data_IF_096932708663
#
_entry.id   IF_096932708663
#
_cell.length_a   1.000
_cell.length_b   1.000
_cell.length_c   1.000
_cell.angle_alpha   90.00
_cell.angle_beta   90.00
_cell.angle_gamma   90.00
#
_symmetry.space_group_name_H-M   'P 1'
#
loop_
_entity.id
_entity.type
_entity.pdbx_description
1 polymer ?
#
# COMPACT_ATOMS: atom_id res chain seq x y z
N UNK A 1 -9.25 14.07 -24.66
CA UNK A 1 -10.27 13.73 -23.61
C UNK A 1 -8.92 14.03 -22.46
N UNK A 2 -8.62 14.94 -20.90
CA UNK A 2 -7.78 15.17 -20.46
C UNK A 2 -8.05 13.62 -19.55
N UNK A 3 -6.49 12.65 -19.41
CA UNK A 3 -6.42 11.49 -18.61
C UNK A 3 -6.86 12.19 -17.17
N UNK A 4 -7.30 11.24 -16.58
CA UNK A 4 -8.03 11.90 -15.24
C UNK A 4 -6.82 11.09 -13.68
N UNK A 5 -5.76 11.38 -14.39
CA UNK A 5 -4.72 10.60 -13.39
C UNK A 5 -4.12 11.91 -13.21
N UNK A 6 -4.31 12.09 -11.91
CA UNK A 6 -3.32 13.24 -10.65
C UNK A 6 -2.60 12.46 -9.74
N UNK A 7 -1.23 13.28 -9.90
CA UNK A 7 -0.01 12.75 -8.74
C UNK A 7 -0.56 12.81 -7.45
N UNK A 8 -0.58 11.50 -6.64
CA UNK A 8 -0.74 12.17 -4.96
C UNK A 8 -0.09 13.31 -4.79
N UNK A 9 -0.55 13.82 -3.22
CA UNK A 9 0.69 15.18 -2.43
C UNK A 9 1.46 14.43 -2.34
N UNK A 10 2.25 15.18 -2.06
CA UNK A 10 4.21 14.96 -1.59
C UNK A 10 4.17 15.71 -0.67
N UNK A 11 4.61 15.26 0.39
CA UNK A 11 4.94 15.83 1.69
C UNK A 11 6.36 15.80 2.56
N UNK A 12 6.98 16.63 2.81
CA UNK A 12 8.12 16.66 3.55
C UNK A 12 8.13 16.55 4.45
N UNK A 13 9.44 15.85 5.29
CA UNK A 13 8.70 15.64 6.57
C UNK A 13 10.54 15.29 7.57
N UNK A 14 10.48 16.07 8.56
CA UNK A 14 11.30 17.02 9.48
C UNK A 14 11.51 15.31 10.61
N UNK A 15 12.42 15.28 11.32
CA UNK A 15 12.87 14.05 12.58
C UNK A 15 12.26 14.69 13.71
N UNK A 16 11.38 15.73 13.96
CA UNK A 16 10.63 15.59 14.67
C UNK A 16 9.06 15.10 14.60
N UNK A 17 8.59 15.65 13.47
CA UNK A 17 7.43 14.63 12.64
C UNK A 17 7.62 13.56 12.56
N UNK A 18 8.72 12.70 11.64
CA UNK A 18 8.57 11.70 11.94
C UNK A 18 9.03 11.03 12.94
N UNK A 19 9.50 11.05 14.25
CA UNK A 19 9.70 10.71 16.00
C UNK A 19 7.57 10.45 16.14
N UNK A 20 6.93 11.41 15.73
CA UNK A 20 4.90 11.51 15.68
C UNK A 20 4.41 11.00 14.31
N UNK A 21 5.07 10.65 13.78
CA UNK A 21 4.50 10.06 12.39
C UNK A 21 3.05 9.87 11.82
N UNK A 22 2.59 9.01 13.04
CA UNK A 22 1.33 9.04 12.86
C UNK A 22 -0.01 10.27 13.39
N UNK A 23 0.89 11.02 14.38
CA UNK A 23 0.19 12.39 14.26
C UNK A 23 0.36 13.46 13.07
N UNK A 24 1.47 13.65 12.59
CA UNK A 24 1.74 13.94 10.84
C UNK A 24 0.88 13.63 10.03
N UNK A 25 0.49 12.24 9.87
CA UNK A 25 -0.59 11.49 8.98
C UNK A 25 -1.57 12.25 9.42
N UNK A 26 -2.16 11.93 10.49
CA UNK A 26 -3.21 12.74 10.64
C UNK A 26 -3.87 14.09 10.53
N UNK A 27 -2.82 15.10 10.56
CA UNK A 27 -2.97 16.16 10.50
C UNK A 27 -3.11 16.27 8.88
N UNK A 28 -2.92 15.05 8.08
CA UNK A 28 -3.15 15.34 6.30
C UNK A 28 -4.10 14.21 6.14
N UNK A 29 -4.95 14.06 7.00
CA UNK A 29 -6.07 12.60 6.58
C UNK A 29 -6.61 13.26 5.70
N UNK A 30 -7.52 14.18 5.38
CA UNK A 30 -8.30 14.90 4.17
C UNK A 30 -8.04 14.80 3.05
N UNK A 31 -6.04 15.12 2.96
CA UNK A 31 -5.58 13.97 1.77
C UNK A 31 -5.42 13.09 1.18
N UNK A 32 -5.85 12.01 2.49
CA UNK A 32 -5.40 10.57 2.58
C UNK A 32 -7.35 10.45 1.94
N UNK A 33 -7.51 10.74 2.56
CA UNK A 33 -8.92 10.56 1.97
C UNK A 33 -9.30 10.78 0.50
N UNK A 34 -9.10 12.05 -0.11
CA UNK A 34 -9.21 12.72 -1.08
C UNK A 34 -8.59 11.96 -2.54
N UNK A 35 -7.15 11.51 -2.19
CA UNK A 35 -6.54 11.11 -2.56
C UNK A 35 -6.32 9.60 -2.82
N UNK A 36 -6.56 8.63 -1.42
CA UNK A 36 -6.41 7.49 -1.24
C UNK A 36 -5.26 7.35 -0.96
N UNK A 37 -4.38 8.42 -1.04
CA UNK A 37 -3.07 8.12 -0.72
C UNK A 37 -1.71 9.58 -0.53
N UNK A 38 -0.95 9.26 0.01
CA UNK A 38 0.06 10.91 0.41
C UNK A 38 1.29 10.30 0.18
N UNK A 39 2.61 10.50 -0.61
CA UNK A 39 3.39 10.86 -0.48
C UNK A 39 4.57 10.83 0.35
N UNK A 40 5.61 10.65 1.31
CA UNK A 40 6.51 11.86 2.46
C UNK A 40 7.64 11.49 2.35
N UNK A 41 8.58 12.15 1.57
CA UNK A 41 9.67 12.66 1.44
C UNK A 41 10.82 12.64 3.09
N UNK A 42 11.47 12.24 3.23
CA UNK A 42 11.88 12.14 4.69
C UNK A 42 13.31 13.12 4.41
N UNK A 43 13.53 14.53 5.26
CA UNK A 43 14.52 15.29 4.54
C UNK A 43 16.23 14.55 4.96
N UNK A 44 17.07 14.87 4.66
CA UNK A 44 18.28 13.96 4.37
C UNK A 44 18.82 13.50 6.11
N UNK A 45 18.73 14.14 6.89
CA UNK A 45 18.81 13.78 8.32
C UNK A 45 17.92 12.70 8.52
N UNK A 46 16.42 12.70 8.71
CA UNK A 46 15.59 11.53 8.80
C UNK A 46 16.06 10.23 7.47
N UNK A 47 16.50 10.43 6.24
CA UNK A 47 16.68 9.44 5.53
C UNK A 47 18.11 8.56 6.37
N UNK A 48 19.55 9.48 6.68
CA UNK A 48 20.40 8.83 7.66
C UNK A 48 19.92 8.07 8.75
N UNK A 49 18.93 8.51 9.05
CA UNK A 49 18.61 7.54 10.62
C UNK A 49 17.80 6.37 10.37
N UNK A 50 17.05 6.43 9.04
CA UNK A 50 15.84 5.37 8.05
C UNK A 50 16.94 4.42 7.57
N UNK A 51 18.78 4.23 7.97
CA UNK A 51 18.78 3.61 6.88
C UNK A 51 18.76 1.94 7.52
N UNK A 52 18.59 1.42 6.64
CA UNK A 52 18.49 0.21 6.55
C UNK A 52 20.01 -0.66 7.11
N UNK A 53 19.44 -1.81 7.59
CA UNK A 53 20.50 -3.13 8.38
C UNK A 53 20.68 -4.07 7.16
N UNK A 54 21.93 -4.46 6.68
CA UNK A 54 22.24 -5.77 6.06
C UNK A 54 22.02 -6.66 6.77
N UNK A 55 20.60 -7.13 6.44
CA UNK A 55 19.89 -9.02 6.53
C UNK A 55 19.80 -9.32 5.17
N UNK A 56 21.02 -10.32 5.31
CA UNK A 56 20.66 -11.31 4.42
C UNK A 56 19.17 -12.15 4.35
N UNK A 57 18.02 -11.61 4.11
CA UNK A 57 16.81 -12.56 3.96
C UNK A 57 16.65 -13.27 2.78
N UNK A 58 16.88 -14.56 2.43
CA UNK A 58 16.44 -15.55 1.50
C UNK A 58 15.65 -15.91 1.28
N UNK A 59 14.75 -14.76 0.57
CA UNK A 59 13.30 -14.95 0.37
C UNK A 59 13.25 -15.40 -1.74
N UNK A 60 12.09 -16.30 -1.17
CA UNK A 60 12.40 -17.28 -2.96
C UNK A 60 10.78 -16.74 -3.58
N UNK A 61 10.73 -16.15 -4.64
CA UNK A 61 9.75 -15.71 -5.37
C UNK A 61 8.29 -16.50 -5.14
N UNK A 62 7.24 -16.08 -4.90
CA UNK A 62 6.49 -16.31 -4.68
C UNK A 62 5.71 -17.33 -6.16
N UNK A 63 5.08 -18.53 -5.45
CA UNK A 63 4.43 -18.74 -6.94
C UNK A 63 3.10 -18.82 -7.48
N UNK A 64 2.93 -17.37 -8.28
CA UNK A 64 2.12 -16.88 -8.94
C UNK A 64 2.12 -16.20 -10.22
N UNK A 65 1.03 -15.83 -10.67
CA UNK A 65 1.65 -15.72 -12.15
C UNK A 65 0.13 -14.62 -12.02
N UNK A 66 0.47 -13.62 -12.93
CA UNK A 66 -0.70 -12.92 -13.61
C UNK A 66 -1.03 -13.56 -15.26
N UNK A 67 -2.67 -13.97 -15.67
CA UNK A 67 -3.46 -14.11 -16.54
C UNK A 67 -4.71 -13.40 -17.07
N UNK A 68 -4.85 -13.11 -18.36
CA UNK A 68 -5.90 -11.89 -18.86
C UNK A 68 -7.36 -12.87 -18.65
N UNK A 69 -7.92 -12.34 -18.15
CA UNK A 69 -9.83 -12.37 -17.27
C UNK A 69 -10.31 -12.81 -18.85
N UNK A 70 -10.12 -11.91 -19.56
CA UNK A 70 -10.53 -11.87 -21.11
C UNK A 70 -9.99 -11.34 -21.88
N UNK A 71 -9.41 -11.99 -22.66
CA UNK A 71 -8.90 -11.43 -24.19
C UNK A 71 -8.76 -10.27 -24.53
N UNK A 72 -10.04 -9.48 -24.72
CA UNK A 72 -10.53 -8.32 -25.33
C UNK A 72 -9.95 -7.30 -23.67
N UNK A 73 -9.85 -7.01 -22.45
CA UNK A 73 -9.73 -6.78 -21.87
C UNK A 73 -8.27 -6.75 -20.89
N UNK A 74 -7.54 -5.84 -20.55
CA UNK A 74 -6.35 -5.59 -20.21
C UNK A 74 -6.54 -5.88 -18.07
N UNK A 75 -7.49 -6.69 -17.84
CA UNK A 75 -7.29 -6.70 -16.41
C UNK A 75 -7.02 -8.24 -16.52
N UNK A 76 -6.25 -8.75 -15.48
CA UNK A 76 -5.31 -9.55 -14.88
C UNK A 76 -6.18 -10.32 -14.22
N UNK A 77 -6.16 -11.61 -13.53
CA UNK A 77 -6.62 -12.59 -12.54
C UNK A 77 -5.12 -13.23 -11.86
N UNK A 78 -4.98 -12.99 -10.42
CA UNK A 78 -3.58 -13.83 -10.38
C UNK A 78 -3.73 -15.08 -9.83
N UNK A 79 -2.92 -16.09 -10.63
CA UNK A 79 -3.52 -17.36 -10.77
C UNK A 79 -2.36 -17.85 -9.97
N UNK A 80 -2.12 -19.02 -8.84
CA UNK A 80 -1.48 -20.07 -7.84
C UNK A 80 -0.62 -20.63 -9.38
N UNK A 81 0.66 -21.58 -9.07
CA UNK A 81 1.44 -22.38 -10.40
C UNK A 81 1.71 -22.89 -9.30
N UNK A 82 2.07 -24.19 -9.51
CA UNK A 82 3.06 -25.90 -9.27
C UNK A 82 4.23 -26.08 -9.60
N UNK A 83 5.04 -25.24 -10.65
CA UNK A 83 6.37 -25.01 -10.83
C UNK A 83 7.13 -23.82 -11.37
N UNK A 84 7.79 -23.31 -11.56
CA UNK A 84 9.07 -22.37 -12.07
C UNK A 84 9.39 -23.01 -13.15
N UNK A 85 9.25 -22.57 -14.41
CA UNK A 85 9.83 -23.09 -15.52
C UNK A 85 11.14 -21.99 -15.74
N UNK A 86 12.54 -22.08 -15.10
CA UNK A 86 12.90 -21.25 -15.47
C UNK A 86 13.75 -20.87 -16.57
N UNK A 87 13.47 -21.29 -17.71
CA UNK A 87 13.37 -20.97 -19.40
C UNK A 87 12.24 -19.80 -19.64
N UNK A 88 11.49 -19.78 -19.12
CA UNK A 88 10.19 -18.63 -19.46
C UNK A 88 10.38 -17.28 -18.22
N UNK A 89 11.65 -17.15 -17.88
CA UNK A 89 11.74 -15.79 -17.20
C UNK A 89 12.63 -14.79 -18.31
N UNK A 90 11.27 -14.15 -18.57
CA UNK A 90 12.31 -13.18 -19.39
C UNK A 90 11.98 -11.99 -18.73
N UNK A 91 13.86 -11.71 -18.54
CA UNK A 91 14.11 -10.62 -17.89
C UNK A 91 13.35 -9.08 -18.52
N UNK A 92 12.87 -8.13 -18.09
CA UNK A 92 12.37 -6.67 -18.74
C UNK A 92 14.19 -6.20 -18.68
N UNK A 93 14.67 -5.85 -19.90
CA UNK A 93 15.82 -5.05 -19.57
C UNK A 93 15.59 -3.62 -19.75
N UNK A 94 14.48 -3.01 -20.02
CA UNK A 94 14.28 -1.41 -19.74
C UNK A 94 12.55 -1.77 -19.26
N UNK A 95 12.45 -0.87 -18.37
CA UNK A 95 10.78 -0.68 -18.01
C UNK A 95 10.76 0.55 -17.66
N UNK A 96 10.47 1.75 -18.41
CA UNK A 96 9.59 2.69 -18.72
C UNK A 96 8.06 2.30 -18.43
N UNK A 97 7.19 2.94 -17.94
CA UNK A 97 5.49 2.77 -17.71
C UNK A 97 4.71 2.49 -18.98
N UNK A 98 5.23 3.17 -20.06
CA UNK A 98 4.68 3.06 -21.43
C UNK A 98 5.27 1.94 -21.79
N UNK A 99 6.18 1.23 -21.88
CA UNK A 99 6.92 0.14 -22.22
C UNK A 99 6.54 -1.25 -21.43
N UNK A 100 6.56 -0.83 -19.87
CA UNK A 100 5.59 -2.36 -18.95
C UNK A 100 4.48 -2.28 -19.58
N UNK A 101 3.61 -1.48 -19.53
CA UNK A 101 1.61 -1.74 -20.21
C UNK A 101 1.48 -1.98 -21.38
N UNK A 102 2.66 -1.22 -22.67
CA UNK A 102 2.45 -2.00 -23.64
C UNK A 102 2.74 -3.48 -24.18
N UNK A 103 3.92 -3.86 -23.04
CA UNK A 103 4.43 -5.15 -23.26
C UNK A 103 3.54 -6.68 -22.82
N UNK A 104 2.55 -5.89 -21.37
CA UNK A 104 1.72 -6.51 -20.93
C UNK A 104 0.36 -6.73 -22.16
N UNK A 105 0.11 -5.29 -22.80
CA UNK A 105 -1.00 -5.30 -23.13
C UNK A 105 -1.14 -6.57 -24.81
N UNK A 106 0.16 -6.28 -25.32
CA UNK A 106 0.71 -6.47 -27.08
C UNK A 106 0.61 -8.56 -27.04
N UNK A 107 1.31 -8.60 -25.39
CA UNK A 107 1.08 -10.35 -25.68
C UNK A 107 -0.30 -11.26 -25.47
N UNK A 108 -0.44 -11.69 -26.35
CA UNK A 108 -2.09 -12.11 -26.26
C UNK A 108 -1.68 -13.56 -25.76
N UNK A 109 -0.60 -14.09 -25.00
CA UNK A 109 -0.40 -15.23 -24.13
C UNK A 109 0.69 -15.49 -23.31
N UNK A 110 1.01 -13.74 -22.80
CA UNK A 110 2.17 -14.16 -21.75
C UNK A 110 1.53 -14.64 -20.34
N UNK A 111 1.62 -15.50 -19.97
CA UNK A 111 1.49 -15.75 -18.83
C UNK A 111 3.08 -15.55 -18.28
N UNK A 112 2.57 -14.01 -17.16
CA UNK A 112 3.84 -13.51 -16.35
C UNK A 112 3.51 -13.73 -15.20
N UNK A 113 5.19 -14.43 -14.11
CA UNK A 113 5.32 -14.29 -12.67
C UNK A 113 5.51 -13.22 -12.70
N UNK A 114 5.09 -12.87 -11.33
CA UNK A 114 4.77 -11.83 -10.17
C UNK A 114 6.20 -11.24 -10.00
N UNK A 115 7.27 -12.44 -9.63
CA UNK A 115 8.50 -12.18 -9.29
C UNK A 115 8.73 -11.17 -7.86
N UNK A 116 7.79 -11.25 -7.48
CA UNK A 116 8.57 -10.82 -5.31
C UNK A 116 7.96 -11.77 -4.74
N UNK A 117 8.09 -11.61 -3.23
CA UNK A 117 8.20 -12.30 -2.17
C UNK A 117 7.84 -11.13 -0.70
N UNK A 118 7.01 -11.97 -0.19
CA UNK A 118 6.61 -11.49 1.41
C UNK A 118 7.29 -12.51 2.17
N UNK A 119 7.64 -11.47 3.42
CA UNK A 119 8.21 -12.16 4.78
C UNK A 119 7.69 -10.77 5.73
N UNK A 120 6.29 -11.81 6.61
CA UNK A 120 5.53 -11.79 7.69
C UNK A 120 6.68 -11.98 8.94
N UNK A 121 6.63 -11.00 9.92
CA UNK A 121 7.96 -10.92 11.47
C UNK A 121 8.99 -10.76 11.04
N UNK A 122 9.62 -10.07 9.64
CA UNK A 122 10.75 -9.73 9.60
C UNK A 122 10.68 -8.35 9.32
N UNK A 123 11.68 -7.74 9.66
CA UNK A 123 12.15 -6.33 9.38
C UNK A 123 13.54 -5.90 9.35
N UNK A 124 13.55 -4.73 8.59
CA UNK A 124 15.39 -4.31 8.72
C UNK A 124 15.21 -2.77 9.86
N UNK A 125 13.67 -2.37 10.16
CA UNK A 125 14.08 -1.83 11.11
C UNK A 125 14.50 -2.25 12.46
N UNK A 126 15.03 -1.25 13.42
CA UNK A 126 15.81 -1.78 14.87
C UNK A 126 14.34 -1.72 15.62
N UNK A 127 14.10 -2.57 16.48
CA UNK A 127 13.15 -2.36 17.30
C UNK A 127 13.75 -1.87 18.89
N UNK A 128 13.50 -0.43 18.99
CA UNK A 128 14.15 0.50 19.66
C UNK A 128 13.45 0.48 20.80
N UNK A 129 14.16 0.44 21.92
CA UNK A 129 13.62 0.79 23.35
C UNK A 129 13.44 1.84 23.58
N UNK A 130 14.28 3.51 23.17
CA UNK A 130 14.18 4.64 23.20
C UNK A 130 12.83 5.38 22.39
N UNK A 131 11.92 6.32 22.74
CA UNK A 131 10.92 6.64 21.89
C UNK A 131 11.48 7.50 21.21
N UNK A 132 13.06 8.07 20.98
CA UNK A 132 13.15 8.87 20.31
C UNK A 132 14.05 9.05 18.91
N UNK A 133 13.49 7.91 18.78
CA UNK A 133 13.89 7.23 17.34
C UNK A 133 12.66 6.44 16.71
N UNK A 134 12.28 6.77 15.05
CA UNK A 134 11.24 6.28 14.61
C UNK A 134 11.41 4.74 14.42
N UNK A 135 10.53 3.90 14.84
CA UNK A 135 10.67 2.94 14.44
C UNK A 135 9.33 2.44 14.12
N UNK A 136 9.33 1.41 12.88
CA UNK A 136 8.02 1.22 12.15
C UNK A 136 7.00 0.31 13.10
N UNK A 137 7.50 -0.76 13.75
CA UNK A 137 7.10 -1.39 14.84
C UNK A 137 5.95 -0.98 16.10
N UNK A 138 6.57 0.43 15.80
CA UNK A 138 5.60 0.96 17.09
C UNK A 138 4.34 2.19 16.62
N UNK A 139 3.94 1.64 15.34
CA UNK A 139 3.21 2.37 14.77
C UNK A 139 2.18 1.85 15.07
N UNK A 140 1.40 0.55 15.13
CA UNK A 140 0.03 -0.37 15.42
C UNK A 140 -0.16 0.66 16.92
N UNK A 141 0.79 0.33 17.85
CA UNK A 141 0.56 1.22 19.11
C UNK A 141 0.30 2.43 19.35
N UNK A 142 1.30 2.99 18.57
CA UNK A 142 0.48 4.50 18.61
C UNK A 142 -0.76 5.51 17.66
N UNK A 143 -0.80 4.41 16.88
CA UNK A 143 -2.48 4.21 16.60
C UNK A 143 -3.53 4.51 17.33
N UNK A 144 -4.44 4.75 16.59
CA UNK A 144 -5.45 4.25 17.18
C UNK A 144 -5.98 2.64 17.78
N UNK A 145 -5.36 1.87 16.98
CA UNK A 145 -5.47 0.65 17.74
C UNK A 145 -4.89 0.51 18.64
N UNK A 146 -4.15 1.11 19.45
CA UNK A 146 -3.86 1.38 20.80
C UNK A 146 -4.88 1.23 21.41
N UNK A 147 -6.21 1.46 21.40
CA UNK A 147 -7.67 1.67 22.33
C UNK A 147 -7.68 0.37 22.58
N UNK A 148 -7.96 -1.04 21.28
CA UNK A 148 -7.86 -2.44 21.64
C UNK A 148 -6.90 -3.41 22.62
N UNK A 149 -6.02 -2.53 22.57
CA UNK A 149 -4.84 -2.93 23.20
C UNK A 149 -3.48 -3.77 23.02
N UNK A 150 -2.80 -4.18 23.66
CA UNK A 150 -1.40 -4.78 23.40
C UNK A 150 -1.27 -6.16 22.58
N UNK A 151 -2.33 -6.46 22.98
CA UNK A 151 -2.31 -8.34 22.48
C UNK A 151 -3.32 -8.20 20.63
N UNK A 152 -3.27 -7.42 20.49
CA UNK A 152 -4.34 -6.67 19.29
C UNK A 152 -3.27 -6.11 18.56
N UNK A 153 -2.55 -5.49 19.43
CA UNK A 153 -1.49 -4.11 18.44
C UNK A 153 -0.34 -5.18 18.06
N UNK A 154 0.34 -6.07 18.45
CA UNK A 154 1.24 -7.27 18.11
C UNK A 154 0.77 -8.04 17.13
N UNK A 155 -0.31 -7.74 16.67
CA UNK A 155 -0.34 -8.95 15.27
C UNK A 155 -0.12 -7.99 13.97
N UNK A 156 -0.12 -6.69 14.26
CA UNK A 156 0.18 -5.84 13.38
C UNK A 156 2.21 -5.87 12.96
N UNK A 157 2.61 -6.66 12.51
CA UNK A 157 3.81 -6.75 12.75
C UNK A 157 3.89 -6.29 10.91
N UNK A 158 5.43 -5.24 10.94
CA UNK A 158 6.00 -4.76 9.75
C UNK A 158 5.75 -6.22 8.80
N UNK A 159 5.69 -5.78 7.22
CA UNK A 159 5.97 -7.24 6.64
C UNK A 159 7.11 -6.35 5.29
N UNK A 160 7.97 -7.44 4.82
CA UNK A 160 8.92 -7.10 4.28
C UNK A 160 8.70 -7.29 2.44
N UNK A 161 9.16 -6.67 1.67
CA UNK A 161 8.87 -6.92 0.41
C UNK A 161 9.69 -6.82 -0.82
N UNK A 162 9.79 -7.68 -1.38
CA UNK A 162 11.24 -8.21 -2.40
C UNK A 162 11.12 -7.74 -3.74
N UNK A 163 10.84 -6.93 -4.48
CA UNK A 163 11.14 -7.56 -5.75
C UNK A 163 12.35 -8.07 -6.58
N UNK A 164 11.86 -9.03 -7.41
CA UNK A 164 13.27 -10.12 -7.45
C UNK A 164 13.88 -9.49 -9.33
N UNK A 165 13.49 -8.36 -9.91
CA UNK A 165 14.03 -7.56 -11.01
C UNK A 165 13.00 -6.89 -11.54
N UNK A 166 13.44 -6.72 -12.81
CA UNK A 166 12.70 -5.63 -13.35
C UNK A 166 11.25 -6.19 -14.03
N UNK A 167 10.37 -5.57 -13.90
CA UNK A 167 9.07 -5.25 -14.15
C UNK A 167 8.06 -6.80 -13.17
N UNK A 168 8.58 -6.28 -11.89
CA UNK A 168 8.08 -7.29 -10.78
C UNK A 168 6.90 -6.80 -10.29
N UNK A 169 5.83 -7.54 -10.40
CA UNK A 169 4.35 -7.21 -10.17
C UNK A 169 3.89 -6.92 -8.49
N UNK A 170 3.26 -6.11 -8.27
CA UNK A 170 2.61 -5.85 -6.71
C UNK A 170 0.67 -5.98 -7.27
N UNK A 171 0.27 -6.91 -7.35
CA UNK A 171 -1.61 -7.38 -7.51
C UNK A 171 -1.97 -6.37 -6.58
N UNK A 172 -3.14 -5.65 -6.92
CA UNK A 172 -4.22 -4.40 -6.56
C UNK A 172 -4.81 -5.19 -5.08
N UNK A 173 -4.12 -4.57 -4.02
CA UNK A 173 -4.60 -5.24 -2.97
C UNK A 173 -5.10 -3.87 -1.89
N UNK A 174 -6.15 -4.11 -0.66
CA UNK A 174 -6.36 -3.52 0.58
C UNK A 174 -5.47 -3.39 1.41
N UNK A 175 -5.11 -2.61 2.54
CA UNK A 175 -4.52 -2.85 4.14
C UNK A 175 -5.33 -4.25 4.69
N UNK A 176 -4.90 -4.87 5.22
CA UNK A 176 -6.00 -5.93 5.96
C UNK A 176 -6.75 -4.85 6.74
N UNK A 177 -8.55 -5.55 7.24
CA UNK A 177 -9.54 -5.02 7.46
C UNK A 177 -9.52 -3.73 7.39
N UNK A 178 -9.45 -2.83 6.10
CA UNK A 178 -8.96 -2.04 5.11
C UNK A 178 -8.55 -1.00 6.71
N UNK A 179 -7.82 -1.01 7.10
CA UNK A 179 -7.00 -0.21 7.76
C UNK A 179 -6.12 0.93 6.92
N UNK A 180 -5.05 1.91 7.41
CA UNK A 180 -4.35 2.59 6.93
C UNK A 180 -2.89 1.68 6.71
N UNK A 181 -2.21 2.37 5.64
CA UNK A 181 -0.97 1.50 5.14
C UNK A 181 0.04 2.05 5.67
N UNK A 182 1.35 2.01 5.91
CA UNK A 182 2.61 2.48 5.56
C UNK A 182 3.67 1.86 4.77
N UNK A 183 4.02 2.05 3.52
CA UNK A 183 5.29 1.77 2.96
C UNK A 183 6.29 2.29 2.85
N UNK A 184 7.63 2.12 3.32
CA UNK A 184 8.98 2.38 3.14
C UNK A 184 9.54 1.90 2.34
N UNK A 185 10.32 2.44 0.75
CA UNK A 185 11.17 1.40 0.59
C UNK A 185 12.62 2.35 0.86
N UNK A 186 13.09 0.88 1.14
CA UNK A 186 14.64 0.82 1.47
C UNK A 186 15.97 1.53 0.32
N UNK A 187 15.48 0.19 -0.35
CA UNK A 187 16.53 0.48 -1.55
C UNK A 187 16.27 -0.40 -2.95
N UNK A 188 16.53 0.14 -4.09
CA UNK A 188 16.07 -0.83 -5.17
C UNK A 188 15.77 0.52 -6.25
N UNK A 189 15.54 -0.43 -7.46
CA UNK A 189 14.71 0.27 -8.35
C UNK A 189 12.94 1.10 -7.90
N UNK A 190 13.00 2.48 -8.52
CA UNK A 190 12.26 2.72 -8.41
C UNK A 190 10.04 2.03 -8.70
N UNK A 191 9.52 2.53 -7.39
CA UNK A 191 8.16 1.46 -7.71
C UNK A 191 6.98 2.51 -8.10
N UNK A 192 6.92 2.10 -9.02
CA UNK A 192 5.31 2.69 -9.80
C UNK A 192 4.06 2.66 -9.25
N UNK A 193 3.07 3.42 -8.84
CA UNK A 193 1.93 3.09 -7.72
C UNK A 193 0.96 3.39 -8.75
N UNK A 194 -0.43 2.87 -8.68
CA UNK A 194 -1.73 3.32 -8.74
C UNK A 194 -2.55 3.05 -7.44
N UNK A 195 -3.25 3.73 -7.27
CA UNK A 195 -3.87 4.21 -6.27
C UNK A 195 -5.22 4.34 -6.20
N UNK A 196 -6.41 3.72 -6.37
CA UNK A 196 -7.90 3.50 -6.04
C UNK A 196 -8.33 4.31 -4.70
N UNK A 197 -9.07 5.55 -4.57
CA UNK A 197 -9.53 5.66 -3.60
C UNK A 197 -10.68 5.02 -2.81
N UNK A 198 -11.20 4.67 -2.14
CA UNK A 198 -12.07 4.56 -1.37
C UNK A 198 -13.48 4.26 -1.44
N UNK A 199 -13.80 5.99 -2.20
CA UNK A 199 -14.85 5.82 -2.70
C UNK A 199 -15.12 5.54 -3.90
N UNK A 200 -13.94 4.87 -4.91
CA UNK A 200 -14.28 4.39 -6.67
C UNK A 200 -14.18 2.81 -6.07
N UNK A 201 -14.40 2.21 -5.05
CA UNK A 201 -14.50 0.99 -5.08
C UNK A 201 -15.67 0.14 -5.46
N UNK A 202 -17.06 1.03 -5.35
CA UNK A 202 -17.86 0.42 -6.00
C UNK A 202 -17.88 0.48 -7.33
N UNK A 203 -17.51 1.42 -8.03
CA UNK A 203 -17.16 1.64 -9.65
C UNK A 203 -16.29 0.27 -9.94
N UNK A 204 -15.17 0.41 -9.48
CA UNK A 204 -14.48 -1.05 -9.63
C UNK A 204 -15.13 -2.52 -9.43
N UNK A 205 -16.10 -2.94 -8.66
CA UNK A 205 -16.68 -4.00 -8.01
C UNK A 205 -17.64 -3.94 -9.39
N UNK A 206 -18.67 -2.98 -9.89
CA UNK A 206 -19.21 -2.79 -10.94
C UNK A 206 -18.97 -3.00 -12.34
N UNK A 207 -17.76 -3.04 -12.73
CA UNK A 207 -16.51 -2.99 -13.71
C UNK A 207 -16.37 -4.51 -13.57
N UNK A 208 -15.73 -5.47 -12.38
CA UNK A 208 -15.68 -6.27 -12.63
C UNK A 208 -16.52 -7.86 -12.60
N UNK A 209 -18.37 -7.09 -12.07
CA UNK A 209 -19.50 -7.61 -12.19
C UNK A 209 -20.03 -7.60 -14.19
N UNK A 210 -19.89 -6.35 -14.15
CA UNK A 210 -19.61 -6.70 -16.05
C UNK A 210 -19.11 -7.38 -16.93
N UNK A 211 -17.44 -7.73 -15.74
CA UNK A 211 -16.74 -8.86 -16.66
C UNK A 211 -17.48 -10.23 -16.05
N UNK A 212 -17.95 -10.50 -15.52
CA UNK A 212 -18.36 -11.72 -14.99
C UNK A 212 -17.12 -12.27 -14.10
N UNK A 213 -16.52 -11.72 -13.25
CA UNK A 213 -15.66 -11.76 -12.64
C UNK A 213 -16.00 -11.71 -11.01
N UNK A 214 -15.56 -12.37 -10.11
CA UNK A 214 -15.97 -12.65 -8.93
C UNK A 214 -14.30 -12.48 -8.11
N UNK A 215 -13.47 -11.76 -8.47
CA UNK A 215 -12.21 -11.57 -7.93
C UNK A 215 -12.38 -10.63 -6.97
N UNK A 216 -11.79 -11.18 -5.88
CA UNK A 216 -11.59 -10.06 -4.81
C UNK A 216 -10.77 -8.98 -4.78
N UNK A 217 -11.33 -7.91 -4.31
CA UNK A 217 -10.15 -6.15 -4.18
C UNK A 217 -9.15 -6.66 -3.31
N UNK A 218 -10.07 -7.25 -2.35
CA UNK A 218 -8.87 -6.85 -1.32
C UNK A 218 -7.32 -7.96 -1.36
N UNK A 219 -7.10 -8.77 -2.16
CA UNK A 219 -6.04 -9.56 -1.71
C UNK A 219 -5.15 -10.11 -2.41
N UNK A 220 -5.05 -9.06 -3.11
CA UNK A 220 -4.06 -9.02 -4.93
C UNK A 220 -4.43 -10.12 -5.45
N UNK A 221 -5.37 -10.27 -5.96
CA UNK A 221 -5.95 -11.69 -6.95
C UNK A 221 -6.69 -10.77 -8.24
N UNK A 222 -6.02 -9.15 -8.64
CA UNK A 222 -6.43 -8.58 -9.91
C UNK A 222 -5.43 -7.47 -9.79
N UNK A 223 -4.64 -7.73 -11.19
CA UNK A 223 -4.06 -6.66 -11.75
C UNK A 223 -4.63 -5.87 -12.72
N UNK A 224 -4.66 -4.71 -12.87
CA UNK A 224 -5.45 -4.08 -13.99
C UNK A 224 -4.38 -3.02 -14.21
N UNK A 225 -4.68 -3.22 -15.91
CA UNK A 225 -3.91 -1.88 -16.81
C UNK A 225 -4.89 -0.46 -16.39
N UNK A 226 -4.17 0.92 -16.21
CA UNK A 226 -4.86 2.12 -16.32
C UNK A 226 -5.65 2.60 -17.52
N UNK A 227 -5.45 2.15 -18.37
CA UNK A 227 -6.25 2.75 -19.17
C UNK A 227 -7.73 1.90 -19.00
N UNK A 228 -7.72 1.03 -18.58
CA UNK A 228 -9.31 0.23 -18.36
C UNK A 228 -9.89 1.42 -16.93
N UNK A 229 -9.20 1.49 -16.09
CA UNK A 229 -9.87 2.50 -15.20
C UNK A 229 -10.37 3.89 -15.83
N UNK A 230 -8.93 4.38 -16.88
CA UNK A 230 -9.85 6.36 -17.47
C UNK A 230 -10.96 5.32 -18.43
N UNK A 231 -11.08 4.38 -19.12
CA UNK A 231 -12.20 3.70 -19.82
C UNK A 231 -13.54 4.02 -19.03
N UNK A 232 -13.61 3.08 -17.94
CA UNK A 232 -14.44 3.17 -17.28
C UNK A 232 -15.01 4.58 -16.20
N UNK A 233 -14.13 5.86 -16.26
CA UNK A 233 -14.12 6.78 -15.47
C UNK A 233 -14.04 6.49 -14.08
N UNK A 234 -12.90 5.27 -13.74
CA UNK A 234 -12.79 5.40 -12.39
C UNK A 234 -11.71 5.99 -12.26
N UNK A 235 -11.60 7.08 -10.94
CA UNK A 235 -10.94 7.37 -10.54
C UNK A 235 -9.26 7.16 -9.91
N UNK A 236 -7.98 7.41 -10.22
CA UNK A 236 -6.59 6.96 -10.02
C UNK A 236 -5.71 7.91 -9.81
N UNK A 237 -5.24 7.60 -8.93
CA UNK A 237 -3.63 8.54 -8.47
C UNK A 237 -2.66 7.61 -9.07
N UNK A 238 -1.98 8.19 -9.66
CA UNK A 238 -0.25 8.22 -9.46
C UNK A 238 0.81 8.37 -8.79
N UNK A 239 2.00 7.43 -8.46
CA UNK A 239 2.99 8.26 -8.18
C UNK A 239 4.32 7.26 -8.26
N UNK A 240 5.53 8.13 -8.36
CA UNK A 240 6.62 6.95 -8.16
C UNK A 240 7.21 6.84 -7.17
N UNK A 241 7.46 5.81 -6.32
CA UNK A 241 8.30 6.16 -4.59
C UNK A 241 9.60 5.44 -5.45
N UNK A 242 10.76 5.80 -4.64
CA UNK A 242 12.23 6.28 -4.84
C UNK A 242 12.20 5.75 -3.32
N UNK A 243 13.53 5.39 -3.75
CA UNK A 243 14.56 4.97 -2.17
C UNK A 243 14.24 6.01 -1.20
N UNK A 244 13.93 5.14 0.17
CA UNK A 244 14.12 6.63 1.21
C UNK A 244 12.72 7.01 1.86
N UNK A 245 11.99 6.69 0.74
CA UNK A 245 10.25 7.41 0.64
C UNK A 245 9.43 6.65 1.13
N UNK A 246 8.11 7.32 1.30
CA UNK A 246 7.32 6.74 1.80
C UNK A 246 6.16 6.95 1.28
N UNK A 247 5.08 5.87 1.35
CA UNK A 247 3.93 5.96 0.74
C UNK A 247 2.83 5.47 2.14
N UNK A 248 1.86 6.72 2.21
CA UNK A 248 0.66 6.44 3.39
C UNK A 248 -0.43 6.18 2.37
N UNK A 249 -1.19 5.05 2.48
CA UNK A 249 -2.12 4.71 2.01
C UNK A 249 -3.50 5.11 3.03
N UNK A 250 -4.88 5.35 2.36
CA UNK A 250 -5.77 5.70 3.13
C UNK A 250 -6.66 4.74 3.67
N UNK A 251 -7.51 4.55 5.16
CA UNK A 251 -8.63 3.38 4.89
C UNK A 251 -8.91 3.07 4.00
N UNK A 252 -9.31 1.79 3.70
CA UNK A 252 -10.20 1.11 2.06
C UNK A 252 -9.30 1.64 1.02
N UNK A 253 -8.40 2.25 0.80
CA UNK A 253 -7.81 2.06 -0.60
C UNK A 253 -7.08 1.09 -1.40
N UNK A 254 -7.22 0.86 -2.65
CA UNK A 254 -6.87 -0.24 -3.33
C UNK A 254 -5.73 0.56 -4.11
N UNK A 255 -4.44 -0.22 -4.00
CA UNK A 255 -3.15 0.16 -4.48
C UNK A 255 -2.53 -1.33 -4.98
N UNK A 256 -1.86 -0.88 -6.28
CA UNK A 256 -0.99 -1.65 -6.69
C UNK A 256 0.20 -1.00 -7.23
N UNK A 257 1.21 -2.12 -7.72
CA UNK A 257 2.46 -1.26 -8.29
C UNK A 257 3.41 -2.09 -9.03
N UNK A 258 3.62 -1.68 -9.49
CA UNK A 258 5.33 -2.46 -10.42
C UNK A 258 6.46 -1.80 -10.13
N UNK A 259 7.55 -2.47 -10.37
CA UNK A 259 8.83 -2.50 -9.41
C UNK A 259 10.17 -2.12 -10.90
N UNK A 260 10.94 -1.17 -11.15
CA UNK A 260 11.81 -1.25 -12.18
C UNK A 260 12.80 -2.05 -12.37
N UNK A 261 13.17 -2.59 -10.96
CA UNK A 261 14.01 -3.57 -10.63
C UNK A 261 14.16 -4.36 -9.67
N UNK A 262 15.04 -4.96 -9.02
CA UNK A 262 15.00 -5.90 -7.85
C UNK A 262 15.28 -4.26 -6.37
N UNK A 263 14.24 -4.67 -5.18
CA UNK A 263 13.84 -3.85 -4.69
C UNK A 263 13.62 -4.06 -3.18
N UNK A 264 14.09 -4.11 -2.08
CA UNK A 264 13.43 -4.06 -0.95
C UNK A 264 12.65 -3.03 -0.46
N UNK A 265 10.93 -2.91 0.45
CA UNK A 265 10.31 -2.07 0.82
C UNK A 265 9.82 -3.34 2.11
N UNK A 266 8.98 -2.06 3.40
CA UNK A 266 8.23 -2.73 4.32
C UNK A 266 7.15 -1.92 4.54
N UNK A 267 6.23 -2.73 4.79
CA UNK A 267 4.87 -1.93 5.33
C UNK A 267 4.49 -2.53 6.85
N UNK A 268 3.72 -1.77 6.75
CA UNK A 268 3.01 -1.69 8.26
C UNK A 268 1.64 -1.06 8.47
N UNK A 269 0.23 -1.43 9.02
CA UNK A 269 -1.16 -1.33 9.15
C UNK A 269 -0.85 -0.61 10.42
N UNK A 270 -2.20 0.40 10.21
CA UNK A 270 -2.22 1.12 11.55
C UNK A 270 -3.74 2.17 11.05
N UNK A 271 -4.18 2.18 12.61
CA UNK A 271 -5.22 3.20 12.53
C UNK A 271 -5.56 4.51 12.55
N UNK A 272 -6.33 5.41 11.98
CA UNK A 272 -6.67 6.44 12.58
C UNK A 272 -8.05 6.96 12.54
N UNK A 273 -8.85 7.53 13.47
CA UNK A 273 -10.40 7.83 13.77
C UNK A 273 -11.28 7.67 12.68
N UNK A 274 -10.63 8.49 11.32
CA UNK A 274 -11.89 8.24 10.07
C UNK A 274 -11.46 6.57 9.45
N UNK A 275 -10.81 5.46 10.11
CA UNK A 275 -11.01 4.71 9.68
C UNK A 275 -12.80 3.88 10.44
N UNK A 276 -12.78 4.30 11.43
CA UNK A 276 -14.04 4.08 12.24
C UNK A 276 -15.51 5.02 11.14
N UNK A 277 -14.78 6.30 11.29
CA UNK A 277 -15.67 7.30 10.65
C UNK A 277 -16.29 7.18 9.95
N UNK A 278 -15.91 6.43 8.31
CA UNK A 278 -15.76 6.51 7.35
C UNK A 278 -16.20 5.01 7.11
N UNK A 279 -16.55 4.31 7.85
CA UNK A 279 -17.51 2.85 8.45
C UNK A 279 -16.49 1.77 7.93
N UNK A 280 -15.16 2.00 7.07
CA UNK A 280 -14.19 0.97 6.73
C UNK A 280 -13.95 -0.38 7.88
N UNK A 281 -14.42 0.13 9.36
CA UNK A 281 -14.19 -0.67 10.23
C UNK A 281 -15.17 -1.59 10.54
N UNK A 282 -16.61 -1.05 9.92
CA UNK A 282 -17.96 -2.18 10.15
C UNK A 282 -18.12 -2.87 8.99
N UNK A 283 -17.49 -3.08 8.13
CA UNK A 283 -17.66 -3.71 6.61
C UNK A 283 -17.01 -5.00 7.22
N UNK A 284 -18.11 -6.13 7.08
CA UNK A 284 -17.85 -7.74 7.40
C UNK A 284 -16.98 -8.44 6.78
N UNK A 285 -15.80 -8.86 7.26
CA UNK A 285 -15.15 -9.77 6.46
C UNK A 285 -16.01 -10.79 5.61
N UNK A 286 -15.86 -10.16 4.60
CA UNK A 286 -16.93 -11.08 3.37
C UNK A 286 -16.00 -12.40 3.32
N UNK A 287 -16.23 -13.78 3.48
CA UNK A 287 -15.63 -14.60 3.05
C UNK A 287 -15.23 -14.84 1.83
N UNK A 288 -13.72 -14.26 1.42
CA UNK A 288 -13.93 -14.64 -0.01
C UNK A 288 -13.30 -16.01 -0.42
N UNK A 289 -13.80 -16.53 -1.53
CA UNK A 289 -13.42 -17.86 -1.93
C UNK A 289 -11.48 -17.90 -2.38
N UNK A 290 -11.07 -16.87 -2.41
CA UNK A 290 -9.66 -16.46 -2.65
C UNK A 290 -9.08 -17.47 -1.11
N UNK A 291 -8.16 -18.64 -1.60
CA UNK A 291 -7.20 -19.54 -0.49
C UNK A 291 -7.13 -18.87 -0.02
N UNK A 292 -6.40 -17.38 0.88
CA UNK A 292 -5.95 -17.16 1.68
C UNK A 292 -5.06 -18.36 2.78
N UNK A 293 -4.10 -18.54 2.33
CA UNK A 293 -3.06 -19.75 3.46
C UNK A 293 -3.87 -19.45 4.73
N UNK A 294 -4.37 -20.37 5.25
CA UNK A 294 -5.08 -20.61 6.54
C UNK A 294 -4.11 -20.30 8.09
N UNK A 295 -2.86 -19.50 7.58
CA UNK A 295 -1.74 -19.06 8.61
C UNK A 295 -1.82 -17.56 9.42
N UNK A 296 -2.58 -16.88 8.07
CA UNK A 296 -2.44 -15.45 8.82
C UNK A 296 -4.19 -14.95 8.98
N UNK A 297 -4.55 -15.94 9.72
CA UNK A 297 -6.10 -15.59 10.33
C UNK A 297 -5.55 -14.25 11.52
N UNK A 298 -5.54 -13.40 11.03
CA UNK A 298 -6.01 -12.58 12.07
C UNK A 298 -7.40 -12.26 13.05
N UNK A 299 -7.13 -11.91 13.96
CA UNK A 299 -8.47 -11.99 14.98
C UNK A 299 -8.88 -10.64 14.44
N UNK A 300 -10.45 -10.88 14.62
CA UNK A 300 -11.16 -9.88 13.85
C UNK A 300 -11.20 -8.38 15.25
N UNK A 301 -11.23 -7.76 14.85
CA UNK A 301 -11.22 -6.63 15.15
C UNK A 301 -12.32 -5.99 16.24
N UNK A 302 -12.39 -6.21 17.52
CA UNK A 302 -14.08 -6.25 18.42
C UNK A 302 -14.01 -4.43 18.09
N UNK A 303 -14.57 -3.76 16.77
CA UNK A 303 -15.25 -2.48 17.27
C UNK A 303 -15.57 -1.80 18.40
N UNK A 304 -16.68 -2.84 19.14
CA UNK A 304 -16.79 -1.97 20.37
C UNK A 304 -16.01 -1.76 21.58
N UNK A 305 -14.88 -1.96 20.68
CA UNK A 305 -13.81 -1.29 21.81
C UNK A 305 -13.27 -0.09 21.72
N UNK A 306 -13.93 0.79 20.74
CA UNK A 306 -13.57 1.67 20.03
C UNK A 306 -14.94 2.75 20.46
N UNK A 307 -14.45 3.16 21.65
CA UNK A 307 -15.98 4.14 22.61
C UNK A 307 -15.40 5.10 21.91
N UNK A 308 -16.50 6.01 21.46
CA UNK A 308 -16.17 7.81 21.39
C UNK A 308 -15.36 8.22 21.79
N UNK A 309 -15.70 8.51 23.43
CA UNK A 309 -14.97 9.16 24.51
C UNK A 309 -13.81 8.63 24.60
N UNK A 310 -13.16 7.45 24.19
CA UNK A 310 -12.14 6.49 24.54
C UNK A 310 -11.22 7.54 22.87
N UNK A 311 -11.61 7.64 22.24
CA UNK A 311 -11.62 8.13 20.34
C UNK A 311 -10.93 9.56 20.65
N UNK A 312 -12.11 10.95 21.24
CA UNK A 312 -11.86 12.04 21.53
C UNK A 312 -10.61 11.80 22.72
N UNK A 313 -9.96 11.12 23.67
CA UNK A 313 -9.17 10.83 24.91
C UNK A 313 -7.96 10.55 23.89
N UNK A 314 -7.78 9.88 22.83
CA UNK A 314 -6.95 9.59 22.13
C UNK A 314 -6.22 10.65 21.49
N UNK A 315 -7.25 11.65 20.32
CA UNK A 315 -7.19 12.47 19.34
C UNK A 315 -6.53 13.80 20.59
N UNK A 316 -7.26 13.75 21.38
CA UNK A 316 -7.03 15.01 22.90
C UNK A 316 -5.18 14.29 23.04
N UNK A 317 -4.75 13.67 23.55
CA UNK A 317 -3.86 13.36 24.28
C UNK A 317 -2.56 12.43 23.10
N UNK A 318 -2.83 11.81 22.13
CA UNK A 318 -2.11 11.80 21.26
C UNK A 318 -1.82 12.48 19.51
N UNK A 319 -2.35 12.73 19.42
CA UNK A 319 -2.73 13.53 17.72
C UNK A 319 -2.34 15.36 18.11
N UNK A 320 -3.04 16.16 19.37
CA UNK A 320 -2.35 16.88 19.95
C UNK A 320 -2.89 17.88 18.62
N UNK A 321 -4.23 18.19 17.86
CA UNK A 321 -4.45 18.79 17.26
C UNK A 321 -4.93 20.04 18.33
N UNK A 322 -4.04 20.99 18.59
CA UNK A 322 -4.75 22.49 18.98
C UNK A 322 -5.30 23.02 17.81
N UNK A 323 -6.35 23.88 17.74
CA UNK A 323 -6.84 24.39 16.82
C UNK A 323 -6.39 25.21 15.62
N UNK A 324 -4.90 25.51 15.99
CA UNK A 324 -3.86 26.52 15.26
C UNK A 324 -2.93 26.17 14.61
N UNK A 325 -2.88 24.74 14.24
CA UNK A 325 -2.25 24.89 13.10
C UNK A 325 -2.06 25.35 11.72
N UNK A 326 -1.62 26.16 11.00
CA UNK A 326 -1.59 26.51 9.57
C UNK A 326 -1.17 25.56 8.51
N UNK A 327 -2.04 25.86 7.32
CA UNK A 327 -2.14 24.63 5.71
C UNK A 327 -0.81 24.46 5.62
N UNK A 328 -1.02 23.31 5.17
CA UNK A 328 0.37 22.71 4.65
C UNK A 328 1.00 23.76 3.47
N UNK A 329 2.47 23.76 3.29
CA UNK A 329 2.82 24.77 2.33
C UNK A 329 3.17 23.50 0.91
N UNK A 330 2.51 23.33 0.01
CA UNK A 330 2.31 22.41 -0.60
C UNK A 330 3.52 23.38 -1.87
N UNK A 331 4.93 22.64 -2.20
CA UNK A 331 5.84 23.03 -2.87
C UNK A 331 5.37 22.96 -4.66
N UNK A 332 5.03 23.80 -5.19
CA UNK A 332 4.34 23.90 -6.34
C UNK A 332 4.80 22.87 -7.48
N UNK A 333 3.62 22.59 -8.47
CA UNK A 333 3.92 22.20 -9.84
C UNK A 333 4.39 23.59 -10.54
N UNK A 334 5.45 23.87 -11.14
CA UNK A 334 5.72 24.60 -11.76
C UNK A 334 5.01 24.15 -13.25
N UNK A 335 3.94 25.01 -13.30
CA UNK A 335 3.08 25.36 -14.87
C UNK A 335 4.48 26.40 -15.40
N UNK A 336 4.81 25.68 -16.53
CA UNK A 336 5.51 26.14 -17.67
C UNK A 336 5.10 25.52 -18.84
#
# INVERSE_FOLDING_TARGET
>A
MSSISIDIPTLQINGNDLQNFVRFIYKHEKLLKEFGAIKVQPNIDCQLALKKRKKNLPLKPIMKKIVKINENVNIYSTQTIDHINQSSQKHFVETDENNFWSCLSSSNNVQRYLNISFSSKTSFFIQRTSSENFDLHRVPNQSLLKLAGRKLTNQFVPCVKRAHGSGAIFPLMSAQQRLFSIDYHHEGGDHHWYIIPSHQRQALQNLLDEQNSSLCLDHGQLFIDPSILDKYHIRYQRTIQRPNEFIVLSAGALAQSYAEDTSWSESINFALPGWIEDGHANIPFLPCQCHIQQNDVFDTIDIALFKQELIEKYVASYLNITSNDEPPILIGSSFC
#
